data_IF_294995350358
#
_entry.id   IF_294995350358
#
_cell.length_a   1.000
_cell.length_b   1.000
_cell.length_c   1.000
_cell.angle_alpha   90.00
_cell.angle_beta   90.00
_cell.angle_gamma   90.00
#
_symmetry.space_group_name_H-M   'P 1'
#
loop_
_entity.id
_entity.type
_entity.pdbx_description
1 polymer ?
#
# COMPACT_ATOMS: atom_id res chain seq x y z
N UNK A 1 0.15 -17.37 -17.37
CA UNK A 1 1.61 -16.43 -16.18
C UNK A 1 0.76 -15.57 -15.56
N UNK A 2 0.13 -15.57 -14.50
CA UNK A 2 -0.63 -14.41 -13.52
C UNK A 2 0.57 -13.80 -12.60
N UNK A 3 0.74 -12.81 -13.31
CA UNK A 3 1.84 -11.88 -12.67
C UNK A 3 1.27 -11.61 -11.01
N UNK A 4 1.45 -12.40 -10.22
CA UNK A 4 0.58 -11.91 -8.81
C UNK A 4 1.77 -10.70 -8.74
N UNK A 5 2.02 -9.68 -8.93
CA UNK A 5 2.11 -8.40 -8.37
C UNK A 5 1.08 -7.76 -7.06
N UNK A 6 2.19 -8.66 -6.15
CA UNK A 6 1.72 -8.55 -4.60
C UNK A 6 2.65 -7.83 -4.34
N UNK A 7 2.46 -6.49 -4.44
CA UNK A 7 3.68 -5.31 -3.64
C UNK A 7 4.36 -6.23 -2.58
N UNK A 8 5.63 -6.54 -2.45
CA UNK A 8 6.46 -7.43 -1.34
C UNK A 8 6.49 -6.56 -0.58
N UNK A 9 5.48 -6.09 0.77
CA UNK A 9 6.18 -5.62 1.76
C UNK A 9 6.69 -6.19 2.82
N UNK A 10 8.48 -5.67 2.36
CA UNK A 10 9.45 -6.14 3.16
C UNK A 10 9.21 -7.33 4.75
N UNK A 11 9.31 -8.80 4.23
CA UNK A 11 9.00 -9.66 5.45
C UNK A 11 9.42 -8.89 6.83
N UNK A 12 9.81 -8.41 7.32
CA UNK A 12 9.99 -7.58 8.76
C UNK A 12 9.10 -7.25 9.24
N UNK A 13 7.69 -7.22 8.34
CA UNK A 13 6.39 -6.29 9.14
C UNK A 13 5.83 -7.79 9.49
N UNK A 14 6.13 -8.52 9.65
CA UNK A 14 4.70 -10.01 9.92
C UNK A 14 5.83 -10.03 11.14
N UNK A 15 7.19 -9.92 11.79
CA UNK A 15 7.56 -10.62 13.00
C UNK A 15 7.45 -9.22 13.87
N UNK A 16 7.07 -8.10 13.32
CA UNK A 16 6.88 -6.64 14.98
C UNK A 16 5.11 -7.32 14.88
N UNK A 17 4.46 -7.92 13.92
CA UNK A 17 2.96 -8.35 14.48
C UNK A 17 2.54 -9.13 15.54
N UNK A 18 3.76 -9.99 15.30
CA UNK A 18 3.03 -10.93 16.76
C UNK A 18 4.22 -11.00 18.25
N UNK A 19 4.67 -10.19 17.98
CA UNK A 19 5.40 -9.54 19.16
C UNK A 19 4.14 -9.38 20.45
N UNK A 20 4.60 -9.72 21.65
CA UNK A 20 3.42 -10.06 22.87
C UNK A 20 3.44 -8.61 23.14
N UNK A 21 3.37 -7.45 22.77
CA UNK A 21 2.50 -6.18 22.89
C UNK A 21 1.18 -6.18 22.17
N UNK A 22 1.01 -7.35 21.51
CA UNK A 22 -0.37 -7.09 21.37
C UNK A 22 -1.25 -8.02 21.98
N UNK A 23 -1.06 -9.03 23.67
CA UNK A 23 -1.91 -9.31 24.12
C UNK A 23 -2.29 -8.34 25.18
N UNK A 24 -1.81 -7.30 25.57
CA UNK A 24 -2.91 -5.99 26.40
C UNK A 24 -3.51 -4.93 25.58
N UNK A 25 -3.34 -5.01 24.45
CA UNK A 25 -4.13 -3.86 23.67
C UNK A 25 -5.10 -4.46 22.75
N UNK A 26 -6.42 -3.60 21.99
CA UNK A 26 -6.90 -3.89 21.06
C UNK A 26 -6.49 -4.01 19.80
N UNK A 27 -6.04 -4.76 19.11
CA UNK A 27 -6.14 -4.79 17.17
C UNK A 27 -7.52 -4.47 16.61
N UNK A 28 -7.39 -3.19 15.82
CA UNK A 28 -8.59 -2.56 15.14
C UNK A 28 -8.36 -2.95 13.87
N UNK A 29 -9.27 -4.01 13.29
CA UNK A 29 -8.55 -3.78 11.62
C UNK A 29 -9.90 -2.96 10.68
N UNK A 30 -9.65 -2.58 9.64
CA UNK A 30 -10.93 -1.99 8.96
C UNK A 30 -10.48 -2.31 7.68
N UNK A 31 -11.35 -3.12 6.30
CA UNK A 31 -11.18 -3.16 5.19
C UNK A 31 -12.23 -2.24 4.24
N UNK A 32 -12.11 -1.51 3.26
CA UNK A 32 -13.06 -1.06 2.28
C UNK A 32 -12.91 -1.17 1.11
N UNK A 33 -13.27 -1.09 -0.11
CA UNK A 33 -13.20 -0.89 -1.52
C UNK A 33 -13.76 0.09 -1.90
N UNK A 34 -12.70 0.55 -2.55
CA UNK A 34 -12.98 2.01 -3.31
C UNK A 34 -12.53 2.30 -4.81
N UNK A 35 -13.61 2.65 -5.38
CA UNK A 35 -12.78 3.15 -6.74
C UNK A 35 -12.27 4.30 -7.23
N UNK A 36 -11.19 4.52 -7.60
CA UNK A 36 -9.83 5.76 -7.94
C UNK A 36 -10.85 6.35 -9.35
N UNK A 37 -10.17 7.53 -9.42
CA UNK A 37 -10.44 8.36 -10.51
C UNK A 37 -10.33 7.63 -12.27
N UNK A 38 -8.79 6.81 -12.34
CA UNK A 38 -8.39 6.16 -12.76
C UNK A 38 -9.81 4.79 -13.61
N UNK A 39 -10.05 4.72 -12.41
CA UNK A 39 -11.24 3.54 -12.71
C UNK A 39 -10.41 2.15 -12.17
N UNK A 40 -9.61 2.39 -11.48
CA UNK A 40 -8.94 0.85 -10.88
C UNK A 40 -9.73 0.79 -9.44
N UNK A 41 -10.37 -0.39 -8.57
CA UNK A 41 -10.93 -0.89 -7.66
C UNK A 41 -9.96 -0.99 -7.17
N UNK A 42 -9.33 -0.56 -5.77
CA UNK A 42 -8.60 -1.11 -4.60
C UNK A 42 -9.25 -1.40 -3.31
N UNK A 43 -9.28 -2.58 -2.97
CA UNK A 43 -9.22 -3.10 -2.10
C UNK A 43 -7.86 -2.73 -0.42
N UNK A 44 -8.36 -1.50 0.13
CA UNK A 44 -7.20 -1.04 1.29
C UNK A 44 -7.78 -2.19 2.69
N UNK A 45 -6.54 -1.89 3.16
CA UNK A 45 -6.37 -2.92 4.50
C UNK A 45 -5.84 -1.69 5.27
N UNK A 46 -6.52 -1.53 6.54
CA UNK A 46 -5.65 -0.41 7.65
C UNK A 46 -5.71 -1.26 8.85
N UNK A 47 -4.48 -0.98 9.36
CA UNK A 47 -4.43 -1.79 11.09
C UNK A 47 -4.30 -0.55 11.88
N UNK A 48 -4.51 -0.55 13.13
CA UNK A 48 -4.19 0.29 13.97
C UNK A 48 -4.35 -0.19 15.54
N UNK A 49 -3.96 -0.18 16.54
CA UNK A 49 -3.50 -0.64 17.81
C UNK A 49 -3.79 0.41 18.78
N UNK A 50 -4.60 -0.43 20.11
CA UNK A 50 -5.06 1.40 21.12
C UNK A 50 -3.76 1.69 21.82
N UNK A 51 -3.99 2.50 21.89
CA UNK A 51 -2.36 3.51 22.81
C UNK A 51 -2.66 3.45 24.18
N UNK A 52 -1.76 3.03 25.27
CA UNK A 52 -2.02 3.46 26.61
C UNK A 52 -1.89 4.66 27.03
N UNK A 53 -2.94 5.27 27.57
CA UNK A 53 -2.53 6.69 28.14
C UNK A 53 -1.71 6.95 29.15
N UNK A 54 -0.74 7.44 28.79
CA UNK A 54 0.34 7.89 29.98
C UNK A 54 0.51 7.58 31.70
N UNK A 55 -1.09 8.34 31.96
CA UNK A 55 -1.33 8.48 33.56
C UNK A 55 -2.61 7.07 33.74
N UNK A 56 -2.67 6.18 32.97
CA UNK A 56 -3.50 4.86 33.07
C UNK A 56 -2.18 3.72 33.85
N UNK A 57 -2.75 3.43 35.12
CA UNK A 57 -2.40 2.41 35.81
C UNK A 57 -2.35 0.95 35.36
N UNK A 58 -3.43 0.42 34.40
CA UNK A 58 -3.62 -0.44 34.38
C UNK A 58 -2.74 -1.21 33.26
N UNK A 59 -2.61 -2.08 32.95
CA UNK A 59 -1.93 -3.23 32.11
C UNK A 59 -2.08 -2.69 30.89
N UNK A 60 -3.55 -3.73 30.71
CA UNK A 60 -4.86 -3.75 29.71
C UNK A 60 -5.21 -2.37 28.97
N UNK A 61 -5.18 -2.07 27.61
CA UNK A 61 -5.86 -1.08 27.23
C UNK A 61 -7.46 -1.85 26.09
N UNK A 62 -8.08 -1.74 26.76
CA UNK A 62 -8.91 -2.44 25.79
C UNK A 62 -9.94 -1.66 25.54
N UNK A 63 -10.32 -1.07 24.10
CA UNK A 63 -11.46 -0.65 24.01
C UNK A 63 -12.90 -0.92 23.64
N UNK A 64 -13.79 -0.15 24.40
CA UNK A 64 -15.30 -1.00 24.05
C UNK A 64 -15.96 -0.83 22.60
N UNK A 65 -16.79 -2.21 22.29
CA UNK A 65 -17.17 -2.55 21.30
C UNK A 65 -17.72 -1.34 20.21
N UNK A 66 -18.31 -0.37 20.89
CA UNK A 66 -18.62 0.89 20.48
C UNK A 66 -17.76 1.59 19.90
N UNK A 67 -16.63 1.82 20.54
CA UNK A 67 -15.32 2.79 20.36
C UNK A 67 -14.80 2.58 19.15
N UNK A 68 -14.81 1.07 18.90
CA UNK A 68 -14.13 0.13 17.94
C UNK A 68 -14.66 0.44 16.28
N UNK A 69 -16.41 0.27 17.14
CA UNK A 69 -17.13 0.47 15.44
C UNK A 69 -17.00 1.85 15.40
N UNK A 70 -16.79 2.69 15.85
CA UNK A 70 -16.78 4.45 15.33
C UNK A 70 -15.18 4.72 14.93
N UNK A 71 -14.41 4.23 15.63
CA UNK A 71 -12.91 3.95 14.81
C UNK A 71 -12.94 3.40 13.88
N UNK A 72 -13.66 2.13 13.29
CA UNK A 72 -13.33 1.64 11.91
C UNK A 72 -14.52 2.31 10.64
N UNK A 73 -15.34 3.02 11.43
CA UNK A 73 -15.91 4.24 10.45
C UNK A 73 -15.25 5.04 9.76
N UNK A 74 -14.75 5.54 10.95
CA UNK A 74 -13.83 6.75 10.85
C UNK A 74 -12.47 6.75 10.29
N UNK A 75 -11.94 4.79 10.10
CA UNK A 75 -10.91 5.00 9.75
C UNK A 75 -11.55 4.48 7.64
N UNK A 76 -12.79 4.08 7.51
CA UNK A 76 -12.88 3.92 6.31
C UNK A 76 -13.84 4.96 5.77
N UNK A 77 -14.14 6.37 6.43
CA UNK A 77 -14.55 7.07 5.92
C UNK A 77 -13.04 7.96 5.24
N UNK A 78 -12.15 8.35 5.95
CA UNK A 78 -10.98 8.95 5.83
C UNK A 78 -10.23 8.28 4.29
N UNK A 79 -10.07 7.05 4.52
CA UNK A 79 -9.36 6.07 3.47
C UNK A 79 -9.95 6.40 1.44
N UNK A 80 -11.93 6.16 2.12
CA UNK A 80 -12.66 6.24 0.98
C UNK A 80 -12.89 7.96 0.46
N UNK A 81 -12.68 8.88 1.50
CA UNK A 81 -12.25 10.21 0.98
C UNK A 81 -10.46 10.78 -0.03
N UNK A 82 -9.74 9.84 0.48
CA UNK A 82 -8.30 10.47 -0.31
C UNK A 82 -8.00 9.20 -1.44
N UNK A 83 -8.39 8.41 -1.17
CA UNK A 83 -8.39 7.19 -2.75
C UNK A 83 -9.63 7.77 -3.61
N UNK A 84 -10.56 8.00 -3.39
CA UNK A 84 -12.04 8.32 -4.13
C UNK A 84 -11.46 9.77 -5.32
N UNK A 85 -10.82 10.62 -4.59
CA UNK A 85 -10.23 11.78 -5.06
C UNK A 85 -8.96 11.50 -6.19
N UNK A 86 -8.15 10.58 -6.11
CA UNK A 86 -6.63 10.76 -6.44
C UNK A 86 -6.45 9.55 -7.26
N UNK A 87 -5.74 9.69 -8.32
CA UNK A 87 -5.00 8.62 -9.33
C UNK A 87 -4.34 7.96 -8.69
N UNK A 88 -4.04 6.70 -9.19
CA UNK A 88 -3.39 5.38 -8.83
C UNK A 88 -1.54 6.18 -8.49
N UNK A 89 -1.38 6.62 -9.18
CA UNK A 89 0.21 7.76 -8.78
C UNK A 89 0.38 8.61 -7.47
N UNK A 90 -0.99 9.14 -7.11
CA UNK A 90 -1.01 9.75 -5.88
C UNK A 90 -0.76 8.85 -4.80
N UNK A 91 -2.52 7.89 -4.79
CA UNK A 91 -2.20 7.10 -4.01
C UNK A 91 -0.95 6.52 -3.38
N UNK A 92 0.02 5.78 -4.57
CA UNK A 92 1.28 5.43 -4.00
C UNK A 92 1.68 6.41 -3.65
N UNK A 93 2.13 7.88 -4.01
CA UNK A 93 2.96 8.45 -3.75
C UNK A 93 2.33 9.32 -2.11
N UNK A 94 1.01 8.64 -1.74
CA UNK A 94 0.71 9.13 -0.46
C UNK A 94 1.08 7.69 0.46
N UNK A 95 1.16 6.83 0.50
CA UNK A 95 1.45 5.38 0.48
C UNK A 95 3.16 5.18 1.32
N UNK A 96 3.93 6.03 0.69
CA UNK A 96 5.14 5.91 0.72
C UNK A 96 5.41 6.36 1.96
N UNK A 97 4.98 7.80 2.53
CA UNK A 97 5.23 8.45 3.94
C UNK A 97 4.15 7.85 4.67
N UNK A 98 3.39 7.47 4.47
CA UNK A 98 2.35 6.77 5.31
C UNK A 98 1.12 7.86 5.87
N UNK A 99 1.12 8.82 4.83
CA UNK A 99 0.51 10.53 5.32
C UNK A 99 -0.85 10.26 5.32
N UNK A 100 -1.71 8.87 4.78
CA UNK A 100 -3.35 8.41 5.20
C UNK A 100 -3.35 7.86 6.80
N UNK A 101 -2.62 7.26 7.14
CA UNK A 101 -2.47 6.71 8.23
C UNK A 101 -2.49 7.53 9.06
N UNK A 102 -1.60 8.83 9.24
CA UNK A 102 -1.38 9.96 10.58
C UNK A 102 -2.64 10.95 10.55
N UNK A 103 -3.18 11.10 9.37
CA UNK A 103 -4.61 11.69 9.49
C UNK A 103 -5.50 10.51 9.73
N UNK A 104 -5.89 9.31 9.80
CA UNK A 104 -6.98 8.35 10.65
C UNK A 104 -5.99 8.38 11.97
N UNK A 105 -5.00 8.72 12.77
CA UNK A 105 -4.82 8.39 14.13
C UNK A 105 -5.23 10.05 14.47
N UNK A 106 -4.49 10.59 13.58
CA UNK A 106 -5.24 12.46 14.22
C UNK A 106 -7.15 12.58 14.60
N UNK A 107 -7.28 11.74 13.73
CA UNK A 107 -9.12 11.87 13.28
C UNK A 107 -9.58 10.97 14.63
N UNK A 108 -8.66 10.05 15.27
CA UNK A 108 -9.59 8.96 15.95
C UNK A 108 -9.12 9.09 17.42
N UNK A 109 -7.96 10.28 17.23
CA UNK A 109 -7.52 10.64 19.03
C UNK A 109 -8.74 11.09 19.65
N UNK A 110 -9.79 11.69 19.40
CA UNK A 110 -10.89 12.48 20.11
C UNK A 110 -11.37 11.23 20.54
N UNK A 111 -12.04 10.23 19.65
CA UNK A 111 -12.46 8.70 20.46
C UNK A 111 -11.79 7.68 21.29
N UNK A 112 -10.71 7.44 20.82
CA UNK A 112 -9.36 6.33 21.84
C UNK A 112 -8.44 6.85 21.06
N UNK A 113 -7.34 6.78 22.03
CA UNK A 113 -5.64 6.84 21.38
C UNK A 113 -5.42 5.69 20.61
N UNK A 114 -4.80 6.42 19.58
CA UNK A 114 -3.98 4.86 18.82
C UNK A 114 -2.90 5.19 18.42
N UNK A 115 -1.66 3.98 18.95
CA UNK A 115 -0.60 3.80 18.30
C UNK A 115 -0.70 3.09 17.18
N UNK A 116 0.50 2.87 16.39
CA UNK A 116 1.13 1.91 15.13
C UNK A 116 -0.08 1.63 14.13
N UNK A 117 -0.72 2.64 13.78
CA UNK A 117 -1.73 2.83 12.60
C UNK A 117 -1.21 2.77 11.08
N UNK A 118 -1.33 1.87 10.52
CA UNK A 118 -0.41 1.42 9.13
C UNK A 118 -1.65 1.17 7.99
N UNK A 119 -1.39 1.28 6.98
CA UNK A 119 -1.58 0.44 5.51
C UNK A 119 -1.06 -0.82 5.13
N UNK A 120 -1.81 -1.96 5.89
CA UNK A 120 -1.20 -3.25 6.03
C UNK A 120 -0.89 -3.66 4.65
N UNK A 121 -1.87 -3.54 3.68
CA UNK A 121 -2.07 -3.93 2.00
C UNK A 121 -3.14 -3.40 1.37
N UNK A 122 -2.67 -2.83 0.16
CA UNK A 122 -3.54 -2.99 -0.58
C UNK A 122 -3.77 -3.74 -2.12
N UNK A 123 -4.84 -4.18 -2.19
CA UNK A 123 -4.95 -5.12 -3.39
C UNK A 123 -5.44 -4.31 -4.26
N UNK A 124 -5.21 -4.22 -5.72
CA UNK A 124 -6.14 -4.09 -7.41
C UNK A 124 -7.23 -5.51 -7.32
N UNK A 125 -8.45 -4.86 -7.25
CA UNK A 125 -9.68 -6.09 -7.00
C UNK A 125 -9.80 -5.86 -8.90
N UNK A 126 -10.11 -4.73 -9.79
CA UNK A 126 -10.26 -4.47 -11.04
C UNK A 126 -9.19 -3.65 -11.91
N UNK A 127 -8.67 -3.76 -12.81
CA UNK A 127 -7.80 -2.71 -13.42
C UNK A 127 -8.82 -2.73 -15.14
N UNK A 128 -8.87 -1.22 -15.02
CA UNK A 128 -9.20 -0.61 -16.48
C UNK A 128 -9.07 -1.11 -17.18
N UNK A 129 -9.70 -1.38 -18.90
CA UNK A 129 -8.94 -1.46 -19.97
C UNK A 129 -7.45 -1.35 -20.27
N UNK A 130 -6.31 -2.26 -20.38
CA UNK A 130 -5.59 -1.10 -20.89
C UNK A 130 -5.34 -0.29 -22.08
N UNK A 131 -4.67 0.36 -21.74
CA UNK A 131 -4.41 2.25 -22.32
C UNK A 131 -2.63 2.27 -22.46
N UNK A 132 -1.81 2.10 -23.39
CA UNK A 132 -0.81 2.32 -23.78
C UNK A 132 -0.34 3.75 -23.94
N UNK A 133 -1.59 5.38 -23.60
CA UNK A 133 -1.69 6.56 -23.56
C UNK A 133 -0.93 6.44 -21.68
N UNK A 134 -1.93 5.83 -21.25
CA UNK A 134 -2.03 6.00 -19.30
C UNK A 134 -0.84 5.30 -19.34
N UNK A 135 -0.03 4.54 -19.84
CA UNK A 135 0.99 3.83 -19.02
C UNK A 135 2.52 4.46 -19.36
N UNK A 136 2.69 4.88 -20.65
CA UNK A 136 3.55 6.10 -20.97
C UNK A 136 3.64 7.17 -20.04
N UNK A 137 2.38 7.88 -19.66
CA UNK A 137 2.46 8.91 -18.67
C UNK A 137 2.86 8.48 -17.09
N UNK A 138 2.24 7.18 -16.89
CA UNK A 138 3.19 6.87 -15.96
C UNK A 138 4.60 6.16 -15.48
N UNK A 139 4.86 6.59 -16.52
CA UNK A 139 6.72 5.73 -16.29
C UNK A 139 7.33 6.80 -16.97
N UNK A 140 7.03 8.52 -18.17
CA UNK A 140 7.85 9.24 -17.95
C UNK A 140 8.15 10.54 -17.71
N UNK A 141 7.75 10.58 -15.80
CA UNK A 141 8.49 10.96 -14.84
C UNK A 141 9.04 10.72 -14.05
N UNK A 142 10.08 9.65 -14.32
CA UNK A 142 10.88 8.87 -13.07
C UNK A 142 12.37 9.28 -13.85
N UNK A 143 12.82 10.47 -15.23
CA UNK A 143 13.76 10.49 -15.34
C UNK A 143 14.65 11.55 -14.20
N UNK A 144 15.02 11.00 -13.56
CA UNK A 144 16.75 11.72 -13.40
C UNK A 144 17.38 10.54 -13.40
N UNK A 145 18.43 10.58 -14.18
CA UNK A 145 19.68 9.81 -14.96
C UNK A 145 19.41 8.21 -15.08
N UNK A 146 19.20 8.07 -16.26
CA UNK A 146 19.77 7.67 -16.94
C UNK A 146 19.89 7.88 -18.40
N UNK A 147 20.63 8.20 -18.78
CA UNK A 147 21.51 8.89 -20.32
C UNK A 147 20.30 9.07 -21.35
N UNK A 148 20.07 9.58 -21.99
CA UNK A 148 19.36 10.30 -23.02
C UNK A 148 20.57 9.13 -24.39
N UNK A 149 19.81 7.85 -24.52
CA UNK A 149 19.49 6.96 -25.69
C UNK A 149 18.42 6.58 -26.28
N UNK A 150 17.93 7.19 -27.13
CA UNK A 150 16.90 6.82 -28.11
C UNK A 150 16.92 5.63 -28.72
N UNK A 151 16.13 4.46 -28.89
CA UNK A 151 16.52 3.07 -29.14
C UNK A 151 17.70 3.30 -30.41
N UNK A 152 18.71 2.36 -30.57
CA UNK A 152 19.46 1.73 -31.20
C UNK A 152 18.65 0.85 -31.92
N UNK A 153 18.12 0.45 -32.61
CA UNK A 153 18.26 -0.46 -33.34
C UNK A 153 19.37 -1.41 -33.74
N UNK A 154 19.76 -2.45 -33.19
CA UNK A 154 20.00 -3.12 -33.13
C UNK A 154 20.29 -3.33 -35.14
N UNK A 155 21.38 -3.21 -35.91
CA UNK A 155 21.09 -3.45 -36.86
C UNK A 155 22.44 -4.92 -36.60
N UNK A 156 21.33 -6.23 -36.90
CA UNK A 156 22.01 -7.27 -36.90
C UNK A 156 22.83 -7.51 -38.30
N UNK A 157 23.90 -8.03 -38.43
CA UNK A 157 24.56 -7.91 -39.30
C UNK A 157 24.36 -9.57 -39.69
N UNK A 158 23.63 -9.91 -40.78
CA UNK A 158 23.13 -11.10 -41.48
C UNK A 158 24.25 -12.31 -41.24
N UNK A 159 25.25 -12.85 -40.19
CA UNK A 159 26.28 -13.67 -40.70
C UNK A 159 26.57 -14.21 -39.13
N UNK A 160 25.80 -14.95 -38.16
CA UNK A 160 26.42 -15.28 -37.49
C UNK A 160 25.91 -16.74 -37.39
N UNK A 161 26.63 -17.97 -37.76
CA UNK A 161 26.47 -19.37 -37.46
C UNK A 161 27.51 -19.62 -36.34
N UNK A 162 26.48 -20.48 -35.45
CA UNK A 162 26.76 -21.02 -34.28
C UNK A 162 27.95 -21.94 -34.44
N UNK A 163 29.07 -22.12 -34.23
CA UNK A 163 29.86 -23.14 -34.37
C UNK A 163 29.63 -24.70 -33.98
N UNK A 164 29.72 -25.46 -35.00
CA UNK A 164 29.25 -26.86 -34.69
C UNK A 164 30.21 -27.91 -33.66
N UNK A 165 29.29 -28.11 -32.41
CA UNK A 165 30.54 -28.81 -31.53
C UNK A 165 31.20 -30.53 -32.13
N UNK A 166 32.25 -30.31 -32.11
CA UNK A 166 33.07 -31.51 -32.31
C UNK A 166 33.03 -32.90 -31.05
N UNK A 167 32.29 -33.24 -31.20
CA UNK A 167 31.98 -34.49 -30.32
C UNK A 167 33.62 -35.40 -30.15
N UNK A 168 34.34 -35.21 -29.15
CA UNK A 168 35.49 -35.92 -28.46
C UNK A 168 34.87 -36.84 -26.81
#
# INVERSE_FOLDING_TARGET
>A
MTLNHQLYLPIGMLEKLWSTEHREQTCIEANTDVKTTDGYVLRVFCIGFTEKMPNQTSKTCYAQHMQVKNIRKKMVDIITRDVSNSELKEVVGKLIPDSMADDIRKACNPIFPLKDVHIRKVKVLKKPRFDLGKLLEMHGESGKSASTEVGSKVDRPDNYEPPVQESV
#
